data_IF_801389195311
#
_entry.id   IF_801389195311
#
_cell.length_a   1.000
_cell.length_b   1.000
_cell.length_c   1.000
_cell.angle_alpha   90.00
_cell.angle_beta   90.00
_cell.angle_gamma   90.00
#
_symmetry.space_group_name_H-M   'P 1'
#
loop_
_entity.id
_entity.type
_entity.pdbx_description
1 polymer ?
#
# COMPACT_ATOMS: atom_id res chain seq x y z
N UNK A 1 -17.24 -6.48 -3.63
CA UNK A 1 -16.27 -5.83 -3.75
C UNK A 1 -15.12 -6.81 -3.10
N UNK A 2 -14.01 -6.93 -3.91
CA UNK A 2 -12.72 -8.15 -3.49
C UNK A 2 -11.38 -7.44 -3.49
N UNK A 3 -11.19 -6.66 -2.37
CA UNK A 3 -10.33 -5.61 -1.75
C UNK A 3 -9.20 -7.08 -1.53
N UNK A 4 -8.55 -6.52 -2.42
CA UNK A 4 -6.97 -7.27 -2.35
C UNK A 4 -5.67 -6.41 -1.60
N UNK A 5 -5.50 -6.69 -0.46
CA UNK A 5 -4.72 -6.09 0.39
C UNK A 5 -3.54 -6.68 1.11
N UNK A 6 -2.77 -6.16 0.28
CA UNK A 6 -1.08 -6.82 0.72
C UNK A 6 -0.94 -6.25 2.59
N UNK A 7 -1.02 -7.19 3.40
CA UNK A 7 -0.78 -6.24 4.54
C UNK A 7 0.34 -7.02 5.36
N UNK A 8 1.62 -6.54 5.19
CA UNK A 8 2.60 -7.32 6.42
C UNK A 8 2.75 -6.48 7.49
N UNK A 9 2.22 -7.50 7.86
CA UNK A 9 2.47 -7.13 9.81
C UNK A 9 3.67 -7.45 10.46
N UNK A 10 4.21 -5.87 11.05
CA UNK A 10 5.52 -6.09 11.19
C UNK A 10 5.44 -6.99 12.91
N UNK A 11 5.56 -7.90 12.80
CA UNK A 11 5.45 -8.15 14.26
C UNK A 11 6.75 -8.98 14.72
N UNK A 12 7.62 -8.01 15.33
CA UNK A 12 9.07 -8.16 16.41
C UNK A 12 8.74 -10.08 16.93
N UNK A 13 8.73 -11.45 16.28
CA UNK A 13 8.30 -12.54 16.73
C UNK A 13 10.11 -12.69 16.59
N UNK A 14 10.76 -13.40 18.21
CA UNK A 14 11.60 -13.67 18.65
C UNK A 14 11.87 -15.23 18.11
N UNK A 15 11.92 -16.65 16.90
CA UNK A 15 11.55 -17.17 16.83
C UNK A 15 13.06 -18.18 16.99
N UNK A 16 13.21 -18.49 18.25
CA UNK A 16 14.66 -19.59 18.41
C UNK A 16 13.89 -20.82 17.73
N UNK A 17 14.55 -21.29 16.63
CA UNK A 17 14.53 -22.28 15.97
C UNK A 17 15.49 -23.46 17.09
N UNK A 18 14.66 -24.01 17.44
CA UNK A 18 15.16 -24.94 18.37
C UNK A 18 16.10 -26.21 17.50
N UNK A 19 16.73 -27.02 17.34
CA UNK A 19 17.55 -28.11 16.32
C UNK A 19 17.66 -29.12 17.37
N UNK A 20 16.61 -29.90 17.25
CA UNK A 20 16.64 -31.16 18.20
C UNK A 20 16.11 -32.34 17.11
N UNK A 21 17.44 -33.16 16.63
CA UNK A 21 16.53 -34.71 16.48
C UNK A 21 16.65 -35.33 17.39
N UNK A 22 15.66 -35.30 17.89
CA UNK A 22 14.41 -36.61 18.49
C UNK A 22 13.03 -35.82 18.42
N UNK A 23 12.27 -37.68 18.29
CA UNK A 23 11.00 -37.32 18.02
C UNK A 23 9.67 -36.28 18.89
N UNK A 24 8.85 -36.08 18.80
CA UNK A 24 7.86 -34.95 19.28
C UNK A 24 7.25 -35.55 20.34
N UNK A 25 8.18 -35.74 21.70
CA UNK A 25 7.24 -35.86 23.15
C UNK A 25 7.85 -34.98 23.95
N UNK A 26 7.32 -33.60 23.73
CA UNK A 26 7.44 -32.97 24.94
C UNK A 26 7.06 -31.74 24.61
N UNK A 27 6.22 -31.19 26.13
CA UNK A 27 5.40 -29.90 26.22
C UNK A 27 6.33 -28.78 26.45
N UNK A 28 6.32 -27.97 25.52
CA UNK A 28 7.09 -26.62 25.59
C UNK A 28 6.68 -26.01 26.32
N UNK A 29 7.71 -25.84 28.07
CA UNK A 29 7.94 -25.17 29.01
C UNK A 29 7.86 -23.92 28.65
N UNK A 30 7.09 -22.89 28.95
CA UNK A 30 7.13 -21.39 28.61
C UNK A 30 8.71 -20.53 28.84
N UNK A 31 9.45 -20.21 28.33
CA UNK A 31 10.77 -19.13 28.77
C UNK A 31 10.60 -18.01 28.93
N UNK A 32 10.60 -17.60 30.41
CA UNK A 32 10.31 -16.41 30.46
C UNK A 32 11.52 -14.97 29.52
N UNK A 33 12.74 -16.36 29.66
CA UNK A 33 13.87 -15.28 29.18
C UNK A 33 13.87 -15.13 27.75
N UNK A 34 13.06 -15.75 26.93
CA UNK A 34 12.47 -15.45 25.22
C UNK A 34 11.32 -13.94 25.48
N UNK A 35 10.29 -14.16 26.27
CA UNK A 35 9.83 -12.73 26.26
C UNK A 35 9.98 -11.51 26.59
N UNK A 36 11.73 -11.80 27.63
CA UNK A 36 12.21 -10.87 27.61
C UNK A 36 13.09 -10.35 26.88
N UNK A 37 13.79 -10.71 25.84
CA UNK A 37 14.51 -10.68 24.49
C UNK A 37 14.07 -10.09 23.53
N UNK A 38 13.10 -10.42 23.31
CA UNK A 38 11.36 -9.98 21.91
C UNK A 38 11.41 -8.27 22.65
N UNK A 39 11.14 -8.11 24.06
CA UNK A 39 10.67 -7.09 24.89
C UNK A 39 11.40 -5.82 24.63
N UNK A 40 12.84 -6.50 24.74
CA UNK A 40 13.84 -5.51 24.45
C UNK A 40 14.05 -4.69 23.44
N UNK A 41 13.96 -5.66 22.18
CA UNK A 41 13.82 -5.39 20.97
C UNK A 41 13.14 -4.21 20.50
N UNK A 42 11.78 -4.69 20.75
CA UNK A 42 10.47 -3.71 20.29
C UNK A 42 10.95 -2.37 20.97
N UNK A 43 11.11 -2.52 22.40
CA UNK A 43 12.04 -1.42 23.08
C UNK A 43 12.65 -0.66 22.55
N UNK A 44 14.05 -1.15 21.90
CA UNK A 44 14.47 -0.38 21.87
C UNK A 44 14.59 0.29 20.05
N UNK A 45 13.56 -0.46 19.49
CA UNK A 45 13.32 0.14 17.57
C UNK A 45 11.93 1.43 18.17
N UNK A 46 11.09 1.26 18.95
CA UNK A 46 10.43 2.54 19.67
C UNK A 46 11.08 3.55 19.72
N UNK A 47 12.20 3.25 20.58
CA UNK A 47 13.04 4.25 21.55
C UNK A 47 13.50 4.78 20.54
N UNK A 48 14.50 4.14 18.85
CA UNK A 48 15.20 4.46 18.04
C UNK A 48 14.17 5.30 17.34
N UNK A 49 12.79 4.87 17.01
CA UNK A 49 11.99 6.13 15.98
C UNK A 49 11.32 7.21 16.94
N UNK A 50 11.26 7.12 18.22
CA UNK A 50 10.92 8.57 19.24
C UNK A 50 12.06 9.40 19.13
N UNK A 51 13.39 8.86 19.22
CA UNK A 51 14.55 9.57 19.18
C UNK A 51 14.44 10.21 17.69
N UNK A 52 14.14 9.59 16.62
CA UNK A 52 13.98 10.52 15.18
C UNK A 52 13.43 11.31 14.95
N UNK A 53 12.12 11.27 15.63
CA UNK A 53 10.89 11.99 15.38
C UNK A 53 9.57 11.67 14.55
N UNK A 54 8.57 12.62 14.82
CA UNK A 54 7.66 11.92 14.17
C UNK A 54 7.48 13.15 13.53
N UNK A 55 7.12 13.54 12.47
CA UNK A 55 6.66 14.22 11.56
C UNK A 55 4.81 14.06 10.97
N UNK A 56 3.99 14.61 11.66
CA UNK A 56 2.60 14.20 12.00
C UNK A 56 1.72 15.08 10.85
N UNK A 57 1.15 14.89 9.80
CA UNK A 57 0.26 15.74 8.57
C UNK A 57 -1.52 14.77 9.29
N UNK A 58 -2.10 15.87 9.28
CA UNK A 58 -3.72 15.40 8.78
C UNK A 58 -4.34 16.17 7.83
N UNK A 59 -5.11 15.60 6.97
CA UNK A 59 -4.86 16.14 5.56
C UNK A 59 -4.28 16.67 5.03
N UNK A 60 -3.22 16.10 4.42
CA UNK A 60 -2.28 16.94 4.07
C UNK A 60 -1.34 18.19 4.71
N UNK A 61 -1.88 18.25 5.67
CA UNK A 61 -1.02 19.36 6.27
C UNK A 61 -0.82 19.29 7.57
N UNK A 62 0.45 19.62 7.46
CA UNK A 62 1.66 18.96 8.90
C UNK A 62 1.06 19.79 9.92
N UNK A 63 1.23 18.95 11.03
CA UNK A 63 0.87 19.65 12.43
C UNK A 63 2.48 19.99 13.20
N UNK A 64 2.36 21.04 13.95
CA UNK A 64 3.47 20.93 15.02
C UNK A 64 3.42 19.62 15.87
N UNK A 65 4.59 19.23 16.07
CA UNK A 65 4.53 17.89 16.87
C UNK A 65 5.12 18.32 18.47
N UNK A 66 5.67 19.32 18.28
CA UNK A 66 5.53 20.33 20.13
C UNK A 66 4.15 20.26 20.79
N UNK A 67 3.14 20.21 20.02
CA UNK A 67 2.17 21.05 20.86
C UNK A 67 1.00 19.40 20.86
N UNK A 68 1.46 18.05 20.37
CA UNK A 68 0.91 16.72 20.49
C UNK A 68 1.56 15.72 21.14
N UNK A 69 2.64 16.13 21.32
CA UNK A 69 3.86 14.95 21.49
C UNK A 69 3.24 13.18 21.03
N UNK A 70 2.91 13.15 19.88
CA UNK A 70 2.87 11.43 19.31
C UNK A 70 4.08 10.77 19.33
N UNK A 71 3.56 9.56 20.10
CA UNK A 71 5.20 8.32 20.28
C UNK A 71 5.05 6.94 19.52
N UNK A 72 6.00 6.04 19.75
CA UNK A 72 5.85 4.90 19.28
C UNK A 72 5.80 4.06 20.27
N UNK A 73 4.79 3.37 20.60
CA UNK A 73 4.52 1.95 21.50
C UNK A 73 5.62 0.99 21.87
N UNK A 74 6.18 0.62 23.08
CA UNK A 74 7.03 -0.35 22.83
C UNK A 74 6.55 -1.63 22.05
N UNK A 75 5.23 -1.80 21.55
CA UNK A 75 4.82 -2.81 21.04
C UNK A 75 5.03 -2.32 19.14
N UNK A 76 5.26 -1.25 18.98
CA UNK A 76 5.56 -0.65 17.66
C UNK A 76 4.28 -0.13 17.33
N UNK A 77 3.61 0.34 17.68
CA UNK A 77 1.70 0.82 17.57
C UNK A 77 2.37 2.72 17.77
N UNK A 78 1.28 3.39 16.98
CA UNK A 78 1.58 4.77 17.13
C UNK A 78 0.20 5.04 17.91
N UNK A 79 0.94 5.98 19.14
CA UNK A 79 0.11 6.49 20.07
C UNK A 79 -0.30 7.93 19.94
N UNK A 80 -1.56 7.99 19.65
CA UNK A 80 -1.91 9.76 19.43
C UNK A 80 -2.78 9.98 21.00
N UNK A 81 -2.57 11.63 21.20
CA UNK A 81 -3.62 12.09 22.70
C UNK A 81 -4.80 12.48 21.66
N UNK A 82 -5.39 12.26 22.88
CA UNK A 82 -7.06 12.67 22.60
C UNK A 82 -7.35 13.62 21.94
N UNK A 83 -6.28 14.96 22.46
CA UNK A 83 -6.53 16.31 22.46
C UNK A 83 -6.07 16.58 20.90
N UNK A 84 -5.32 15.48 20.21
CA UNK A 84 -5.25 15.70 18.71
C UNK A 84 -6.39 15.56 17.81
N UNK A 85 -7.02 13.99 18.13
CA UNK A 85 -8.31 13.85 17.86
C UNK A 85 -9.08 14.75 17.39
N UNK A 86 -9.30 15.46 18.85
CA UNK A 86 -10.62 17.06 18.96
C UNK A 86 -9.81 17.63 18.01
N UNK A 87 -8.52 18.14 17.98
CA UNK A 87 -8.42 19.44 17.78
C UNK A 87 -8.40 19.09 16.32
N UNK A 88 -7.45 18.25 15.41
CA UNK A 88 -7.50 18.00 14.12
C UNK A 88 -8.43 16.70 13.58
N UNK A 89 -8.85 16.10 14.02
CA UNK A 89 -9.56 15.16 12.87
C UNK A 89 -11.23 15.41 13.37
N UNK A 90 -11.44 16.63 14.78
CA UNK A 90 -12.66 17.02 14.79
C UNK A 90 -13.50 16.37 15.35
N UNK A 91 -12.82 14.99 16.42
CA UNK A 91 -13.33 13.96 17.23
C UNK A 91 -14.19 14.71 18.11
N UNK A 92 -15.34 14.15 18.86
CA UNK A 92 -15.66 13.92 20.32
C UNK A 92 -14.63 12.95 21.04
N UNK A 93 -14.59 12.89 22.79
CA UNK A 93 -14.57 12.57 23.28
C UNK A 93 -14.85 12.42 25.24
N UNK A 94 -15.33 11.62 25.93
CA UNK A 94 -15.75 11.29 26.75
C UNK A 94 -14.68 10.66 27.54
N UNK A 95 -13.85 11.12 28.98
CA UNK A 95 -12.97 10.02 29.38
C UNK A 95 -13.87 9.70 30.85
N UNK A 96 -14.08 9.08 31.29
CA UNK A 96 -14.90 8.78 32.39
C UNK A 96 -14.49 8.02 33.71
N UNK A 97 -14.40 8.52 34.75
CA UNK A 97 -14.25 8.08 35.99
C UNK A 97 -13.38 6.48 36.24
N UNK A 98 -14.42 5.57 35.78
CA UNK A 98 -14.07 4.26 35.75
C UNK A 98 -12.96 3.69 34.75
N UNK A 99 -12.42 4.78 34.01
CA UNK A 99 -11.33 5.00 32.68
C UNK A 99 -11.89 4.03 31.58
N UNK A 100 -13.23 4.40 31.85
CA UNK A 100 -14.11 4.02 29.84
C UNK A 100 -13.46 5.42 29.24
N UNK A 101 -13.33 5.43 27.71
CA UNK A 101 -12.89 6.57 26.85
C UNK A 101 -13.75 6.26 25.82
N UNK A 102 -14.69 7.22 25.47
CA UNK A 102 -15.78 6.54 24.06
C UNK A 102 -15.13 8.15 23.39
N UNK A 103 -14.92 7.70 22.30
CA UNK A 103 -14.49 8.83 21.17
C UNK A 103 -15.40 8.50 19.76
N UNK A 104 -15.80 9.53 19.73
CA UNK A 104 -16.96 9.74 18.12
C UNK A 104 -16.48 10.69 17.18
N UNK A 105 -16.84 10.64 15.77
CA UNK A 105 -17.24 11.57 14.99
C UNK A 105 -17.93 10.61 13.57
N UNK A 106 -19.21 10.92 13.23
CA UNK A 106 -19.94 11.19 12.61
C UNK A 106 -21.00 10.18 13.10
N UNK A 107 -20.62 8.93 12.48
CA UNK A 107 -21.40 7.81 12.91
C UNK A 107 -20.58 6.83 13.55
N UNK A 108 -19.59 7.13 13.41
CA UNK A 108 -18.55 6.44 13.88
C UNK A 108 -18.01 6.22 15.58
N UNK A 109 -18.42 5.12 16.16
CA UNK A 109 -17.83 5.25 17.84
C UNK A 109 -16.77 4.39 18.34
N UNK A 110 -15.90 4.74 18.84
CA UNK A 110 -14.55 3.72 19.52
C UNK A 110 -15.04 4.20 20.67
N UNK A 111 -14.75 2.95 21.81
CA UNK A 111 -15.33 2.71 23.36
C UNK A 111 -13.74 1.93 23.81
N UNK A 112 -13.27 2.36 24.23
CA UNK A 112 -11.78 2.06 24.87
C UNK A 112 -12.20 2.31 26.03
N UNK A 113 -11.02 1.19 27.25
CA UNK A 113 -10.76 1.26 28.65
C UNK A 113 -9.36 1.72 28.52
N UNK A 114 -8.91 2.03 30.03
CA UNK A 114 -7.74 2.72 30.11
C UNK A 114 -7.22 1.61 30.54
N UNK A 115 -5.68 1.18 29.88
CA UNK A 115 -4.75 -0.10 30.67
C UNK A 115 -5.47 -1.80 30.20
N UNK A 116 -6.42 -1.72 28.99
CA UNK A 116 -7.21 -3.01 28.90
C UNK A 116 -6.81 -3.07 27.31
N UNK A 117 -6.39 -3.98 26.85
CA UNK A 117 -6.67 -4.17 25.46
C UNK A 117 -7.75 -4.60 24.75
N UNK A 118 -9.16 -4.73 25.57
CA UNK A 118 -10.44 -4.37 24.62
C UNK A 118 -10.75 -3.53 24.75
N UNK A 119 -11.65 -3.13 23.49
CA UNK A 119 -12.10 -2.25 22.88
C UNK A 119 -13.91 -2.50 21.92
N UNK A 120 -14.26 -1.69 22.19
CA UNK A 120 -15.60 -1.60 21.32
C UNK A 120 -15.23 -0.68 19.84
N UNK A 121 -15.41 -1.16 18.60
CA UNK A 121 -15.37 -0.33 18.02
C UNK A 121 -16.75 -0.60 16.79
N UNK A 122 -17.66 0.47 16.66
CA UNK A 122 -18.97 0.16 16.18
C UNK A 122 -19.69 -0.68 16.39
N UNK A 123 -19.70 -1.33 17.65
CA UNK A 123 -20.48 -2.16 18.39
C UNK A 123 -20.00 -3.56 18.51
N UNK A 124 -18.89 -3.77 17.50
CA UNK A 124 -18.21 -4.83 17.66
C UNK A 124 -17.03 -4.77 18.81
N UNK A 125 -16.74 -6.19 19.59
CA UNK A 125 -15.86 -6.30 20.67
C UNK A 125 -14.76 -6.91 19.80
N UNK A 126 -13.37 -6.18 20.27
CA UNK A 126 -12.37 -6.38 19.55
C UNK A 126 -11.26 -6.25 20.39
N UNK A 127 -9.58 -6.99 20.37
CA UNK A 127 -9.01 -6.53 20.55
C UNK A 127 -7.58 -5.68 19.94
N UNK A 128 -7.30 -4.71 20.67
CA UNK A 128 -5.88 -4.13 20.29
C UNK A 128 -4.57 -4.29 20.97
N UNK A 129 -3.63 -3.83 19.98
CA UNK A 129 -2.63 -4.80 20.65
C UNK A 129 -1.91 -3.70 21.98
N UNK A 130 -2.51 -2.70 21.80
CA UNK A 130 -2.01 -1.35 22.72
C UNK A 130 -2.91 -1.27 23.54
N UNK A 131 -2.83 -0.96 25.01
CA UNK A 131 -4.02 -0.53 25.67
C UNK A 131 -3.84 1.16 25.80
N UNK A 132 -4.94 1.83 25.49
CA UNK A 132 -5.03 3.98 26.02
C UNK A 132 -3.89 3.45 27.45
N UNK A 133 -3.57 4.43 27.60
CA UNK A 133 -2.74 4.82 28.63
C UNK A 133 -2.84 6.61 28.96
N UNK A 134 -2.53 6.78 30.80
CA UNK A 134 -2.52 8.02 30.92
C UNK A 134 -0.98 8.38 31.08
N UNK A 135 -0.61 9.31 30.14
CA UNK A 135 0.68 9.86 30.45
C UNK A 135 0.90 11.37 30.78
N UNK A 136 1.61 12.16 31.63
CA UNK A 136 1.83 13.51 31.98
C UNK A 136 0.46 14.25 31.80
N UNK A 137 -0.79 13.51 32.62
CA UNK A 137 -2.34 14.02 32.54
C UNK A 137 -2.45 14.24 31.12
N UNK A 138 -2.45 13.38 30.01
CA UNK A 138 -2.79 13.01 28.73
C UNK A 138 -3.17 11.84 28.45
N UNK A 139 -4.20 11.37 28.16
CA UNK A 139 -4.15 10.54 27.44
C UNK A 139 -4.33 9.75 26.20
N UNK A 140 -3.90 8.69 25.61
CA UNK A 140 -2.90 8.51 24.10
C UNK A 140 -4.20 6.80 23.92
N UNK A 141 -4.12 7.25 22.97
CA UNK A 141 -4.94 6.10 21.95
C UNK A 141 -3.86 5.54 21.04
N UNK A 142 -4.32 4.04 20.60
CA UNK A 142 -3.64 3.93 19.65
C UNK A 142 -4.12 4.10 18.32
N UNK A 143 -3.90 5.02 17.92
CA UNK A 143 -4.67 5.40 16.30
C UNK A 143 -4.84 4.22 15.04
N UNK A 144 -3.84 3.86 14.91
CA UNK A 144 -4.41 2.95 13.90
C UNK A 144 -5.16 1.39 14.33
N UNK A 145 -6.07 1.44 15.37
CA UNK A 145 -6.94 0.21 15.55
C UNK A 145 -8.38 1.04 15.38
N UNK A 146 -8.06 2.79 15.74
CA UNK A 146 -9.80 3.50 15.81
C UNK A 146 -9.88 4.53 14.90
N UNK A 147 -8.89 5.04 14.20
CA UNK A 147 -8.59 5.54 13.02
C UNK A 147 -10.09 4.76 11.47
N UNK A 148 -9.77 3.78 11.39
CA UNK A 148 -11.12 3.39 10.19
C UNK A 148 -12.82 3.27 10.66
N UNK A 149 -12.52 3.59 11.80
CA UNK A 149 -13.64 4.04 12.87
C UNK A 149 -13.97 5.21 12.79
N UNK A 150 -12.72 6.18 12.99
CA UNK A 150 -13.20 7.79 12.56
C UNK A 150 -13.67 8.10 11.58
N UNK A 151 -13.15 7.51 10.56
CA UNK A 151 -13.41 7.74 8.89
C UNK A 151 -12.20 8.62 8.44
N UNK A 152 -10.69 7.99 9.34
CA UNK A 152 -9.37 8.19 8.93
C UNK A 152 -8.46 6.98 8.61
N UNK A 153 -7.98 7.28 7.46
CA UNK A 153 -6.74 6.38 7.40
C UNK A 153 -5.79 6.67 8.05
N UNK A 154 -5.20 6.15 8.63
CA UNK A 154 -3.45 6.16 9.51
C UNK A 154 -2.51 5.29 8.80
N UNK A 155 -1.48 6.02 8.44
CA UNK A 155 0.03 5.77 7.73
C UNK A 155 0.87 6.31 8.10
N UNK A 156 2.00 5.45 8.64
CA UNK A 156 3.26 5.51 9.29
C UNK A 156 4.89 4.89 8.19
N UNK A 157 5.00 6.01 7.91
CA UNK A 157 6.44 5.85 7.29
C UNK A 157 7.62 5.65 8.43
N UNK A 158 7.68 4.40 8.50
CA UNK A 158 9.06 3.99 9.13
C UNK A 158 10.02 5.38 8.94
N UNK A 159 10.85 4.99 7.85
CA UNK A 159 12.24 5.28 7.26
C UNK A 159 12.27 6.81 7.94
N UNK A 160 11.05 7.43 7.05
CA UNK A 160 11.21 8.86 7.50
C UNK A 160 10.39 9.64 8.77
N UNK A 161 9.66 9.23 9.90
CA UNK A 161 9.43 9.26 10.65
C UNK A 161 8.06 9.86 10.73
N UNK A 162 7.30 10.03 9.33
CA UNK A 162 6.23 10.46 8.80
C UNK A 162 4.92 9.58 9.06
N UNK A 163 4.04 10.52 9.88
CA UNK A 163 2.27 9.72 10.00
C UNK A 163 1.56 10.73 8.91
N UNK A 164 0.56 9.91 8.15
CA UNK A 164 -0.42 10.78 7.36
C UNK A 164 -1.83 9.85 8.19
N UNK A 165 -2.53 10.90 9.14
CA UNK A 165 -4.36 10.52 9.04
C UNK A 165 -4.80 11.29 8.05
N UNK A 166 -5.53 10.83 7.23
CA UNK A 166 -6.50 11.51 5.92
C UNK A 166 -7.66 10.73 6.28
N UNK A 167 -8.40 11.76 6.20
CA UNK A 167 -10.30 11.76 6.54
C UNK A 167 -10.13 11.13 5.05
N UNK A 168 -11.53 10.05 5.73
CA UNK A 168 -12.29 9.22 4.62
C UNK A 168 -13.67 9.51 4.58
N UNK A 169 -14.38 8.95 3.45
CA UNK A 169 -15.93 9.07 3.70
C UNK A 169 -16.52 10.31 2.66
N UNK A 170 -17.83 10.35 2.57
CA UNK A 170 -18.84 11.47 2.34
C UNK A 170 -18.16 12.67 2.37
N UNK A 171 -17.44 13.06 3.50
CA UNK A 171 -17.04 14.37 3.94
C UNK A 171 -15.49 14.59 4.00
N UNK A 172 -14.74 13.64 3.22
CA UNK A 172 -13.53 13.89 2.47
C UNK A 172 -13.73 14.51 0.99
N UNK A 173 -14.34 15.65 0.91
CA UNK A 173 -14.31 16.79 -0.18
C UNK A 173 -12.96 16.35 -0.88
N UNK A 174 -12.59 15.45 -1.78
CA UNK A 174 -11.72 15.82 -3.01
C UNK A 174 -12.08 16.92 -3.44
N UNK A 175 -10.93 17.73 -3.78
CA UNK A 175 -11.45 18.40 -5.10
C UNK A 175 -11.63 18.21 -5.85
N UNK A 176 -12.65 19.24 -6.91
CA UNK A 176 -13.01 18.65 -8.11
C UNK A 176 -12.20 18.65 -9.27
N UNK A 177 -10.44 18.97 -8.81
CA UNK A 177 -9.80 18.36 -10.06
C UNK A 177 -8.27 18.33 -8.59
N UNK A 178 -7.43 17.47 -9.41
CA UNK A 178 -6.02 17.49 -8.25
C UNK A 178 -5.35 16.74 -9.56
N UNK A 179 -4.14 17.54 -9.69
CA UNK A 179 -2.76 16.99 -10.54
C UNK A 179 -1.41 16.75 -9.56
N UNK A 180 -1.05 15.23 -9.53
CA UNK A 180 -0.08 15.38 -9.30
C UNK A 180 1.72 16.06 -9.86
N UNK A 181 1.11 16.42 -11.09
CA UNK A 181 2.18 17.18 -11.99
C UNK A 181 2.66 18.03 -11.58
N UNK A 182 1.32 18.91 -10.79
CA UNK A 182 1.41 20.55 -10.35
C UNK A 182 1.96 20.57 -9.03
N UNK A 183 2.33 19.38 -7.79
CA UNK A 183 2.63 19.38 -6.88
C UNK A 183 4.24 18.50 -7.03
N UNK A 184 5.13 18.37 -7.99
CA UNK A 184 6.22 17.69 -8.07
C UNK A 184 5.91 16.53 -7.68
N UNK A 185 5.04 15.54 -7.68
CA UNK A 185 4.51 14.53 -6.96
C UNK A 185 5.06 13.15 -8.28
N UNK A 186 5.19 13.56 -9.61
CA UNK A 186 5.68 12.27 -10.18
C UNK A 186 6.96 12.28 -11.22
N UNK A 187 7.54 11.34 -11.50
CA UNK A 187 8.49 11.06 -12.05
C UNK A 187 8.84 11.55 -13.86
N UNK A 188 9.51 11.24 -14.48
CA UNK A 188 10.09 12.04 -15.96
C UNK A 188 9.39 10.55 -16.70
N UNK A 189 8.28 11.58 -17.94
CA UNK A 189 7.85 10.37 -18.39
C UNK A 189 8.72 9.90 -19.69
N UNK A 190 8.83 8.29 -19.81
CA UNK A 190 9.60 7.36 -20.35
C UNK A 190 9.04 6.93 -22.12
N UNK A 191 9.74 6.28 -22.65
CA UNK A 191 9.26 5.63 -23.68
C UNK A 191 9.68 4.38 -23.87
N UNK A 192 8.73 2.91 -23.93
CA UNK A 192 8.64 1.57 -24.01
C UNK A 192 9.26 1.76 -25.66
N UNK A 193 9.08 2.04 -26.46
CA UNK A 193 9.38 1.63 -27.68
C UNK A 193 8.44 0.52 -28.30
N UNK A 194 8.99 -0.12 -28.90
CA UNK A 194 7.72 -1.14 -30.00
C UNK A 194 7.49 -2.25 -29.00
N UNK A 195 8.29 -2.96 -27.57
CA UNK A 195 8.17 -3.49 -26.57
C UNK A 195 6.72 -3.85 -26.03
N UNK A 196 6.28 -4.57 -25.63
CA UNK A 196 5.06 -4.81 -25.12
C UNK A 196 5.20 -4.69 -22.97
N UNK A 197 5.68 -3.89 -22.56
CA UNK A 197 6.67 -3.54 -21.42
C UNK A 197 5.71 -2.24 -20.41
N UNK A 198 5.06 -1.94 -21.40
CA UNK A 198 3.20 -0.77 -20.63
C UNK A 198 3.33 -1.19 -19.53
N UNK A 199 2.98 -2.98 -18.61
CA UNK A 199 2.56 -3.02 -17.59
C UNK A 199 3.82 -2.47 -16.32
N UNK A 200 5.34 -2.57 -17.16
CA UNK A 200 5.96 -2.25 -16.00
C UNK A 200 6.31 -1.15 -15.59
N UNK A 201 6.31 -0.31 -16.78
CA UNK A 201 6.37 1.40 -17.02
C UNK A 201 5.36 1.62 -15.85
N UNK A 202 4.04 1.48 -16.23
CA UNK A 202 2.89 1.88 -15.32
C UNK A 202 3.51 1.66 -13.80
N UNK A 203 3.74 0.58 -13.30
CA UNK A 203 4.06 -0.27 -12.09
C UNK A 203 4.96 0.61 -11.09
N UNK A 204 5.93 0.31 -12.14
CA UNK A 204 7.33 1.60 -11.92
C UNK A 204 7.21 2.94 -11.39
N UNK A 205 6.29 3.23 -12.73
CA UNK A 205 5.51 4.86 -12.30
C UNK A 205 4.85 4.77 -11.21
N UNK A 206 3.62 4.50 -11.14
CA UNK A 206 2.92 4.61 -9.87
C UNK A 206 3.72 4.34 -8.52
N UNK A 207 4.54 3.20 -8.31
CA UNK A 207 5.48 3.34 -6.90
C UNK A 207 6.81 4.26 -6.73
N UNK A 208 7.06 4.89 -8.06
CA UNK A 208 7.99 5.95 -7.97
C UNK A 208 7.25 7.09 -7.59
N UNK A 209 6.19 7.64 -7.50
CA UNK A 209 5.05 8.49 -6.98
C UNK A 209 4.94 8.50 -5.84
N UNK A 210 4.88 7.34 -5.11
CA UNK A 210 4.84 6.97 -3.55
C UNK A 210 6.08 7.42 -3.32
N UNK A 211 7.34 7.09 -3.39
CA UNK A 211 8.38 8.31 -2.49
C UNK A 211 8.19 9.66 -2.92
N UNK A 212 7.76 10.31 -3.80
CA UNK A 212 8.15 11.23 -4.14
C UNK A 212 6.70 12.56 -2.77
N UNK A 213 7.48 13.56 -2.76
CA UNK A 213 8.69 14.43 -3.24
C UNK A 213 10.15 14.07 -2.48
N UNK A 214 9.65 13.19 -1.43
CA UNK A 214 11.12 13.02 -0.38
C UNK A 214 12.08 12.11 -1.12
N UNK A 215 11.91 11.03 -1.85
CA UNK A 215 12.72 10.54 -2.99
C UNK A 215 12.42 10.45 -4.15
N UNK A 216 13.33 10.97 -5.16
CA UNK A 216 13.42 11.31 -6.86
C UNK A 216 13.76 9.94 -7.43
N UNK A 217 13.24 8.78 -7.13
CA UNK A 217 13.95 7.79 -7.99
C UNK A 217 13.18 7.35 -9.10
N UNK A 218 14.19 6.85 -10.02
CA UNK A 218 13.58 6.02 -11.09
C UNK A 218 14.00 4.34 -11.28
N UNK A 219 13.11 3.60 -11.28
CA UNK A 219 13.25 2.31 -11.30
C UNK A 219 13.32 1.12 -13.30
N UNK A 220 14.07 0.26 -12.69
CA UNK A 220 14.64 -0.10 -14.12
C UNK A 220 13.55 -1.33 -14.77
N UNK A 221 12.88 -0.90 -15.65
CA UNK A 221 11.92 -2.06 -16.29
C UNK A 221 12.46 -2.95 -16.89
N UNK A 222 13.71 -2.81 -17.53
CA UNK A 222 14.51 -4.21 -17.79
C UNK A 222 14.42 -5.13 -17.25
N UNK A 223 15.02 -4.73 -15.89
CA UNK A 223 15.54 -5.51 -14.61
C UNK A 223 13.42 -6.27 -13.87
N UNK A 224 12.80 -5.73 -14.37
CA UNK A 224 11.21 -6.17 -13.77
C UNK A 224 10.92 -7.32 -15.22
N UNK A 225 10.64 -6.61 -16.23
CA UNK A 225 10.61 -7.68 -17.19
C UNK A 225 11.26 -8.57 -17.46
N UNK A 226 12.56 -8.87 -17.50
CA UNK A 226 13.69 -9.98 -17.87
C UNK A 226 13.40 -10.73 -16.54
N UNK A 227 13.35 -10.73 -15.31
CA UNK A 227 14.37 -10.88 -14.02
C UNK A 227 12.91 -11.44 -13.30
N UNK A 228 11.61 -11.11 -13.69
CA UNK A 228 9.85 -11.43 -12.87
C UNK A 228 9.55 -12.81 -11.96
N UNK A 229 10.60 -13.82 -13.64
CA UNK A 229 10.22 -15.14 -13.09
C UNK A 229 9.37 -16.40 -13.96
N UNK A 230 8.20 -15.01 -14.37
CA UNK A 230 7.26 -16.23 -15.25
C UNK A 230 7.52 -16.63 -16.31
N UNK A 231 8.93 -16.48 -17.11
CA UNK A 231 9.17 -16.74 -18.09
C UNK A 231 8.58 -16.11 -19.44
N UNK A 232 8.35 -15.50 -19.32
CA UNK A 232 7.21 -14.46 -20.34
C UNK A 232 8.38 -13.23 -21.14
N UNK A 233 8.57 -13.56 -22.57
CA UNK A 233 9.17 -12.22 -22.88
C UNK A 233 8.86 -11.27 -23.08
N UNK A 234 9.64 -9.75 -22.98
CA UNK A 234 9.46 -8.40 -23.12
C UNK A 234 8.01 -8.01 -24.14
N UNK A 235 8.52 -9.12 -25.40
CA UNK A 235 7.55 -8.39 -26.40
C UNK A 235 6.43 -9.13 -26.37
N UNK A 236 5.51 -9.87 -25.25
CA UNK A 236 4.69 -10.81 -24.66
C UNK A 236 4.03 -10.23 -24.25
N UNK A 237 4.42 -8.73 -23.44
CA UNK A 237 3.47 -8.31 -22.58
C UNK A 237 3.38 -8.87 -21.00
N UNK A 238 2.56 -8.36 -20.01
CA UNK A 238 2.64 -8.70 -18.69
C UNK A 238 1.07 -8.35 -18.20
N UNK A 239 1.21 -8.03 -16.92
CA UNK A 239 0.07 -7.72 -16.16
C UNK A 239 0.89 -7.07 -14.77
N UNK A 240 0.14 -6.31 -14.00
CA UNK A 240 0.33 -5.71 -12.65
C UNK A 240 0.75 -7.30 -11.69
N UNK A 241 -0.19 -8.41 -11.43
CA UNK A 241 0.59 -9.22 -10.44
C UNK A 241 2.40 -9.63 -10.94
N UNK A 242 2.51 -9.42 -12.11
CA UNK A 242 3.93 -10.09 -12.27
C UNK A 242 4.74 -9.27 -11.57
N UNK A 243 4.39 -7.71 -11.47
CA UNK A 243 5.12 -6.82 -11.07
C UNK A 243 4.98 -6.40 -9.12
N UNK A 244 3.77 -7.20 -8.85
CA UNK A 244 3.84 -7.35 -7.48
C UNK A 244 4.27 -8.75 -7.04
N UNK A 245 4.63 -9.46 -7.53
CA UNK A 245 4.93 -10.96 -7.39
C UNK A 245 6.51 -10.53 -7.45
N UNK A 246 7.13 -10.07 -8.50
CA UNK A 246 8.52 -8.93 -8.35
C UNK A 246 8.99 -8.19 -7.40
N UNK A 247 8.53 -7.71 -6.85
CA UNK A 247 8.19 -6.34 -5.92
C UNK A 247 8.39 -6.92 -4.48
N UNK A 248 7.53 -7.88 -4.23
CA UNK A 248 7.41 -8.70 -2.88
C UNK A 248 8.16 -9.94 -2.95
N UNK A 249 8.84 -10.55 -4.07
CA UNK A 249 9.97 -11.47 -3.80
C UNK A 249 11.51 -10.64 -3.70
N UNK A 250 11.48 -9.45 -3.51
CA UNK A 250 12.61 -8.95 -3.44
C UNK A 250 13.60 -9.11 -4.10
N UNK A 251 13.15 -9.53 -5.57
CA UNK A 251 14.04 -9.20 -7.13
C UNK A 251 14.55 -7.68 -7.34
N UNK A 252 13.70 -6.80 -6.68
CA UNK A 252 13.50 -5.35 -6.99
C UNK A 252 12.61 -4.73 -6.01
N UNK A 253 12.72 -3.39 -6.42
CA UNK A 253 12.75 -2.70 -7.30
C UNK A 253 14.31 -2.36 -7.65
N UNK A 254 15.27 -2.37 -8.85
CA UNK A 254 16.11 -1.76 -9.09
C UNK A 254 16.65 -0.56 -9.75
N UNK A 255 17.25 0.14 -9.21
CA UNK A 255 17.80 1.58 -10.37
C UNK A 255 17.79 1.17 -12.04
N UNK A 256 16.88 2.54 -12.13
CA UNK A 256 17.34 2.45 -13.74
C UNK A 256 18.85 2.51 -14.25
N UNK A 257 19.67 3.74 -13.66
CA UNK A 257 21.03 3.38 -13.90
C UNK A 257 21.89 2.71 -14.01
N UNK A 258 21.39 1.36 -13.20
CA UNK A 258 22.12 0.42 -12.64
C UNK A 258 22.31 -1.05 -13.98
N UNK A 259 20.89 -0.54 -14.72
CA UNK A 259 20.52 -1.72 -15.07
C UNK A 259 19.35 -0.88 -16.50
N UNK A 260 19.72 0.06 -17.61
CA UNK A 260 19.03 0.95 -18.24
C UNK A 260 18.26 0.12 -19.32
N UNK A 261 17.14 0.84 -19.30
CA UNK A 261 15.72 0.40 -20.03
C UNK A 261 16.47 0.08 -21.89
N UNK A 262 16.41 -0.80 -22.78
CA UNK A 262 16.02 -0.79 -23.99
C UNK A 262 17.44 -1.22 -24.84
N UNK A 263 18.36 -1.98 -23.92
CA UNK A 263 19.96 -2.06 -24.56
C UNK A 263 19.92 -4.07 -24.05
N UNK A 264 18.86 -4.48 -24.36
CA UNK A 264 18.34 -6.15 -24.44
C UNK A 264 18.95 -6.85 -23.46
N UNK A 265 19.25 -6.37 -22.39
CA UNK A 265 20.36 -6.85 -21.50
C UNK A 265 19.28 -6.63 -19.95
N UNK A 266 20.07 -7.60 -19.14
CA UNK A 266 19.95 -7.04 -17.54
C UNK A 266 20.76 -8.30 -16.63
N UNK A 267 20.62 -7.51 -15.41
CA UNK A 267 21.31 -7.72 -14.60
C UNK A 267 21.08 -8.34 -13.49
N UNK A 268 20.33 -9.89 -13.13
CA UNK A 268 20.10 -10.76 -12.40
C UNK A 268 20.66 -10.40 -11.08
N UNK A 269 21.79 -10.05 -10.92
CA UNK A 269 22.60 -10.09 -9.43
C UNK A 269 22.40 -8.84 -8.58
N UNK A 270 21.66 -7.76 -9.40
CA UNK A 270 21.52 -6.17 -8.31
C UNK A 270 20.72 -6.80 -7.70
N UNK A 271 20.91 -5.83 -6.38
CA UNK A 271 19.79 -6.41 -5.20
C UNK A 271 18.59 -5.14 -5.20
N UNK A 272 17.34 -5.50 -5.07
CA UNK A 272 16.10 -4.77 -4.44
C UNK A 272 16.97 -3.09 -3.56
N UNK A 273 16.75 -2.19 -3.92
CA UNK A 273 17.22 -0.72 -3.08
C UNK A 273 15.82 -0.42 -2.49
N UNK A 274 14.57 -0.89 -2.47
CA UNK A 274 13.48 -1.42 -1.57
C UNK A 274 13.00 -2.45 -1.91
N UNK A 275 11.88 -2.70 -0.26
CA UNK A 275 11.02 -3.52 -0.34
C UNK A 275 9.95 -3.09 -0.12
N UNK A 276 9.15 -3.75 -1.27
CA UNK A 276 7.40 -3.80 -1.15
C UNK A 276 6.92 -3.98 0.13
N UNK A 277 6.40 -3.51 1.11
CA UNK A 277 5.80 -4.11 1.96
C UNK A 277 4.03 -4.08 1.72
N UNK A 278 3.56 -3.14 0.67
CA UNK A 278 2.18 -3.15 0.67
C UNK A 278 1.74 -2.73 -0.66
N UNK A 279 0.58 -4.01 -1.21
CA UNK A 279 0.15 -3.02 -2.31
C UNK A 279 -1.30 -3.58 -2.20
N UNK A 280 -2.40 -2.27 -2.64
CA UNK A 280 -3.71 -2.30 -2.74
C UNK A 280 -4.70 -2.38 -4.21
N UNK A 281 -4.95 -3.44 -4.85
CA UNK A 281 -6.01 -3.64 -5.52
C UNK A 281 -7.50 -2.94 -5.54
N UNK A 282 -7.62 -2.31 -6.15
CA UNK A 282 -9.19 -1.56 -5.98
C UNK A 282 -9.54 -1.97 -7.34
N UNK A 283 -10.91 -3.27 -6.99
CA UNK A 283 -11.79 -3.53 -8.48
C UNK A 283 -12.89 -3.04 -8.37
N UNK A 284 -13.75 -3.22 -9.32
CA UNK A 284 -15.34 -2.88 -9.32
C UNK A 284 -15.45 -1.43 -10.02
N UNK A 285 -14.87 -0.64 -10.86
CA UNK A 285 -14.55 0.79 -11.24
C UNK A 285 -15.03 1.43 -10.06
N UNK A 286 -13.99 1.50 -8.90
CA UNK A 286 -14.47 2.42 -7.81
C UNK A 286 -13.64 3.79 -8.02
N UNK A 287 -14.32 4.48 -8.89
CA UNK A 287 -13.54 5.62 -9.18
C UNK A 287 -13.36 6.54 -7.85
N UNK A 288 -14.04 6.38 -7.08
CA UNK A 288 -14.04 7.02 -6.03
C UNK A 288 -12.93 6.79 -4.86
N UNK A 289 -12.96 5.46 -4.73
CA UNK A 289 -11.74 4.87 -3.76
C UNK A 289 -10.14 5.25 -4.64
N UNK A 290 -10.21 4.77 -6.41
CA UNK A 290 -8.94 4.96 -7.10
C UNK A 290 -8.39 7.03 -7.19
N UNK A 291 -9.33 8.00 -6.85
CA UNK A 291 -9.56 9.31 -6.80
C UNK A 291 -8.67 9.22 -5.16
N UNK A 292 -9.02 8.53 -4.21
CA UNK A 292 -8.89 8.81 -3.01
C UNK A 292 -7.57 7.90 -2.53
N UNK A 293 -7.35 6.75 -3.22
CA UNK A 293 -5.35 6.74 -3.67
C UNK A 293 -4.37 7.78 -4.26
N UNK A 294 -4.80 8.10 -5.23
CA UNK A 294 -4.34 8.83 -6.01
C UNK A 294 -3.74 10.49 -5.04
N UNK A 295 -4.83 11.01 -3.95
CA UNK A 295 -4.94 11.77 -3.42
C UNK A 295 -3.95 11.93 -2.44
N UNK A 296 -3.95 10.60 -1.76
CA UNK A 296 -3.48 10.07 -0.61
C UNK A 296 -1.94 9.07 -0.75
N UNK A 297 -2.00 8.39 -1.20
CA UNK A 297 -1.20 7.68 -1.29
C UNK A 297 -0.15 7.89 -2.23
N UNK A 298 -0.25 7.44 -4.00
CA UNK A 298 0.47 7.79 -5.07
C UNK A 298 -0.24 7.51 -6.10
N UNK A 299 0.28 7.73 -7.27
CA UNK A 299 -0.15 7.25 -8.77
C UNK A 299 -0.70 5.93 -8.26
N UNK A 300 -1.90 5.58 -9.18
CA UNK A 300 -2.51 4.42 -9.53
C UNK A 300 -2.64 3.84 -10.81
N UNK A 301 -1.96 2.59 -10.56
CA UNK A 301 -1.88 1.60 -12.32
C UNK A 301 -3.53 1.34 -12.38
N UNK A 302 -3.27 0.94 -13.87
CA UNK A 302 -4.52 0.81 -14.43
C UNK A 302 -4.60 0.35 -15.95
N UNK A 303 -5.08 -0.54 -16.30
CA UNK A 303 -5.57 -0.79 -17.69
C UNK A 303 -6.17 -0.55 -18.41
N UNK A 304 -6.09 -0.28 -19.66
CA UNK A 304 -7.15 0.03 -21.06
C UNK A 304 -7.21 -0.44 -22.48
N UNK A 305 -8.05 -0.32 -23.12
CA UNK A 305 -8.20 -0.64 -24.61
C UNK A 305 -7.23 0.56 -25.07
N UNK A 306 -6.42 0.19 -26.28
CA UNK A 306 -5.70 1.16 -27.27
C UNK A 306 -5.57 -0.04 -28.28
N UNK A 307 -6.29 0.70 -29.11
CA UNK A 307 -6.25 0.56 -30.74
C UNK A 307 -4.43 1.80 -31.24
N UNK A 308 -3.74 2.39 -30.34
CA UNK A 308 -2.68 2.54 -30.57
C UNK A 308 -1.26 2.33 -29.71
N UNK A 309 -0.39 2.07 -30.74
CA UNK A 309 0.67 1.38 -30.08
C UNK A 309 2.09 2.40 -30.07
N UNK A 310 1.88 3.75 -30.23
CA UNK A 310 2.77 4.36 -29.99
C UNK A 310 2.48 5.82 -30.75
N UNK A 311 3.32 6.86 -30.27
CA UNK A 311 2.90 8.28 -29.72
C UNK A 311 2.37 8.87 -31.33
N UNK A 312 2.88 8.06 -32.52
CA UNK A 312 2.27 8.18 -33.82
C UNK A 312 0.94 7.54 -34.19
N UNK A 313 0.97 6.79 -33.42
CA UNK A 313 -0.56 6.25 -34.14
C UNK A 313 -1.94 7.47 -33.63
N UNK A 314 -2.46 7.16 -35.02
CA UNK A 314 -4.32 7.94 -34.41
C UNK A 314 -5.19 6.68 -34.37
N UNK A 315 -5.92 7.24 -33.53
CA UNK A 315 -7.12 6.35 -33.35
C UNK A 315 -8.39 7.44 -33.31
N UNK A 316 -9.81 6.23 -33.62
CA UNK A 316 -11.06 6.80 -33.29
C UNK A 316 -11.79 7.62 -32.01
N UNK A 317 -10.90 6.90 -30.87
CA UNK A 317 -11.00 7.12 -29.92
C UNK A 317 -10.35 8.50 -29.24
N UNK A 318 -9.27 8.92 -29.88
CA UNK A 318 -8.50 9.48 -29.38
C UNK A 318 -8.44 10.92 -30.18
N UNK A 319 -9.04 11.89 -29.42
CA UNK A 319 -8.50 13.53 -29.69
C UNK A 319 -7.16 14.18 -29.80
N UNK A 320 -6.76 14.68 -30.57
CA UNK A 320 -5.54 14.94 -30.49
C UNK A 320 -5.34 16.26 -30.04
N UNK A 321 -6.48 16.90 -29.90
CA UNK A 321 -6.37 18.62 -29.78
C UNK A 321 -6.35 18.53 -28.58
N UNK A 322 -7.35 17.65 -28.00
CA UNK A 322 -7.66 18.00 -26.60
C UNK A 322 -6.63 16.48 -25.30
N UNK A 323 -6.50 15.57 -26.11
CA UNK A 323 -5.15 14.68 -25.65
C UNK A 323 -6.55 14.04 -25.06
N UNK A 324 -7.82 13.60 -25.24
CA UNK A 324 -8.52 12.95 -24.41
C UNK A 324 -8.62 11.38 -25.68
N UNK A 325 -8.96 10.83 -24.24
CA UNK A 325 -9.54 9.23 -24.77
C UNK A 325 -10.67 8.41 -24.30
N UNK A 326 -11.57 8.08 -25.15
CA UNK A 326 -12.66 7.65 -24.94
C UNK A 326 -13.12 6.04 -25.54
N UNK A 327 -13.02 5.05 -24.85
CA UNK A 327 -13.48 4.23 -25.84
C UNK A 327 -14.37 3.46 -24.63
N UNK A 328 -15.56 2.81 -25.63
CA UNK A 328 -17.05 2.25 -25.04
C UNK A 328 -17.40 1.20 -25.84
N UNK A 329 -16.05 0.29 -26.42
CA UNK A 329 -16.15 -0.88 -27.33
C UNK A 329 -16.61 -2.03 -26.17
N UNK A 330 -15.86 -3.16 -26.48
CA UNK A 330 -16.30 -4.57 -26.21
C UNK A 330 -14.70 -5.35 -26.23
N UNK A 331 -13.89 -5.19 -26.97
CA UNK A 331 -12.67 -5.25 -26.92
C UNK A 331 -11.41 -5.07 -25.04
N UNK A 332 -10.65 -6.52 -25.20
CA UNK A 332 -10.27 -6.69 -23.93
C UNK A 332 -9.01 -5.61 -23.48
N UNK A 333 -8.52 -5.47 -22.19
CA UNK A 333 -7.16 -4.39 -22.17
C UNK A 333 -6.26 -5.41 -22.60
N UNK A 334 -5.65 -4.23 -22.85
CA UNK A 334 -4.26 -4.17 -23.66
C UNK A 334 -2.81 -3.18 -23.74
N UNK A 335 -3.46 -2.21 -22.84
CA UNK A 335 -2.27 -0.85 -22.31
C UNK A 335 -2.28 -0.65 -21.13
N UNK A 336 -1.33 -0.69 -20.28
CA UNK A 336 -1.27 -0.43 -19.23
C UNK A 336 -0.96 1.43 -18.59
N UNK A 337 -1.44 2.21 -17.73
CA UNK A 337 -1.29 3.72 -17.85
C UNK A 337 -1.24 3.71 -16.06
N UNK A 338 -0.76 5.15 -15.76
CA UNK A 338 -1.17 5.12 -14.68
C UNK A 338 -1.36 6.73 -14.37
N UNK A 339 -2.65 6.76 -13.68
CA UNK A 339 -3.95 7.92 -13.27
C UNK A 339 -2.88 8.59 -12.48
N UNK A 340 -2.58 10.10 -12.49
CA UNK A 340 -1.83 10.90 -11.28
C UNK A 340 -2.82 11.98 -11.03
N UNK A 341 -3.79 11.84 -11.80
CA UNK A 341 -4.65 13.13 -11.38
C UNK A 341 -6.34 12.89 -11.75
N UNK A 342 -6.92 13.91 -11.54
CA UNK A 342 -8.49 13.86 -12.16
C UNK A 342 -8.84 15.13 -12.18
N UNK A 343 -9.81 15.64 -13.91
CA UNK A 343 -11.00 16.79 -13.26
C UNK A 343 -12.19 16.37 -13.54
N UNK A 344 -12.91 16.65 -12.75
CA UNK A 344 -14.42 16.47 -12.50
C UNK A 344 -15.38 17.22 -13.41
N UNK A 345 -14.61 18.84 -13.74
CA UNK A 345 -15.27 19.47 -15.01
C UNK A 345 -14.57 19.02 -16.65
N UNK A 346 -14.24 18.49 -16.55
CA UNK A 346 -13.39 17.69 -17.84
C UNK A 346 -14.46 17.52 -18.88
N UNK A 347 -14.55 18.43 -19.99
CA UNK A 347 -15.60 18.37 -20.69
C UNK A 347 -15.90 16.93 -20.95
N UNK A 348 -17.23 16.78 -21.62
CA UNK A 348 -16.85 15.62 -22.41
C UNK A 348 -17.10 15.99 -24.18
N UNK A 349 -17.21 17.33 -24.40
CA UNK A 349 -16.96 17.80 -25.72
C UNK A 349 -15.43 17.28 -25.91
N UNK A 350 -14.47 17.27 -25.65
CA UNK A 350 -13.01 17.25 -25.70
C UNK A 350 -12.86 15.75 -26.37
N UNK A 351 -13.84 15.03 -26.43
CA UNK A 351 -13.50 13.64 -27.08
C UNK A 351 -14.11 13.47 -28.02
N UNK A 352 -13.64 12.89 -29.10
CA UNK A 352 -14.37 13.00 -30.24
C UNK A 352 -15.55 12.30 -30.67
N UNK A 353 -15.91 11.03 -29.55
CA UNK A 353 -17.08 10.56 -29.18
C UNK A 353 -17.75 11.58 -28.01
N UNK A 354 -18.81 12.09 -27.99
CA UNK A 354 -18.98 12.36 -26.20
C UNK A 354 -19.64 11.75 -25.28
N UNK A 355 -18.75 10.98 -24.20
CA UNK A 355 -19.15 10.23 -23.16
C UNK A 355 -20.64 10.72 -22.25
N UNK A 356 -21.01 10.37 -21.71
CA UNK A 356 -22.38 10.18 -21.11
C UNK A 356 -22.12 11.89 -19.93
N UNK A 357 -21.35 11.99 -19.42
CA UNK A 357 -20.77 13.46 -18.49
C UNK A 357 -19.80 13.64 -18.41
N UNK A 358 -19.34 15.12 -18.10
CA UNK A 358 -18.47 15.48 -17.76
C UNK A 358 -17.17 14.92 -17.06
N UNK A 359 -15.91 15.11 -16.95
CA UNK A 359 -15.03 14.25 -15.79
C UNK A 359 -14.15 13.51 -16.32
N UNK A 360 -12.82 13.18 -16.33
CA UNK A 360 -11.60 12.60 -16.85
C UNK A 360 -10.52 12.48 -15.77
N UNK A 361 -9.84 11.21 -15.38
CA UNK A 361 -8.42 11.32 -15.37
C UNK A 361 -7.67 11.72 -15.79
N UNK A 362 -6.17 12.43 -15.27
CA UNK A 362 -5.22 12.67 -15.81
C UNK A 362 -4.11 11.26 -15.71
N UNK A 363 -3.86 10.76 -16.95
CA UNK A 363 -3.23 9.72 -16.96
C UNK A 363 -1.79 9.98 -17.45
N UNK A 364 -0.67 9.32 -17.01
CA UNK A 364 0.79 9.42 -17.66
C UNK A 364 1.04 7.92 -18.25
N UNK A 365 1.36 8.22 -19.78
CA UNK A 365 1.69 7.08 -20.54
C UNK A 365 3.53 6.68 -20.87
N UNK A 366 3.41 5.54 -21.33
CA UNK A 366 4.63 5.38 -21.78
C UNK A 366 5.34 5.63 -23.22
N UNK A 367 5.13 5.98 -23.99
CA UNK A 367 5.47 6.33 -25.17
C UNK A 367 6.37 7.72 -25.51
N UNK A 368 6.99 8.32 -24.58
CA UNK A 368 7.79 9.69 -24.62
C UNK A 368 6.52 10.51 -24.69
N UNK A 369 7.42 12.06 -24.48
CA UNK A 369 7.36 13.35 -24.26
C UNK A 369 6.44 13.89 -25.69
N UNK A 370 6.41 13.13 -26.77
CA UNK A 370 5.88 13.54 -27.76
C UNK A 370 4.22 13.04 -27.72
N UNK A 371 3.92 12.17 -26.64
CA UNK A 371 2.46 11.72 -27.32
C UNK A 371 1.45 12.49 -25.83
N UNK A 372 0.61 13.35 -26.65
CA UNK A 372 -0.40 13.94 -25.77
C UNK A 372 0.05 15.24 -25.27
N UNK A 373 -0.07 15.46 -24.21
CA UNK A 373 -0.02 17.07 -23.29
C UNK A 373 1.44 15.93 -22.48
N UNK A 374 2.89 15.99 -23.06
CA UNK A 374 4.30 15.88 -22.56
C UNK A 374 4.43 14.43 -22.18
N UNK A 375 3.25 13.87 -23.00
CA UNK A 375 3.48 12.23 -21.92
C UNK A 375 1.87 12.30 -21.67
N UNK A 376 1.19 12.94 -20.93
CA UNK A 376 -0.23 12.21 -20.17
C UNK A 376 -1.50 12.73 -21.25
N UNK A 377 -2.44 12.18 -21.07
CA UNK A 377 -3.74 12.54 -21.40
C UNK A 377 -4.88 11.86 -20.49
N UNK A 378 -5.91 12.40 -21.26
CA UNK A 378 -7.36 12.57 -20.37
C UNK A 378 -8.18 11.79 -20.49
N UNK A 379 -7.92 10.48 -20.35
CA UNK A 379 -9.15 9.35 -19.97
C UNK A 379 -10.94 9.96 -19.15
N UNK A 380 -11.55 9.38 -20.28
CA UNK A 380 -12.78 9.64 -19.57
C UNK A 380 -13.63 8.51 -18.40
N UNK A 381 -13.96 8.76 -17.74
CA UNK A 381 -14.70 8.38 -16.23
C UNK A 381 -15.69 7.36 -16.53
N UNK A 382 -16.16 7.63 -18.24
CA UNK A 382 -16.77 6.35 -18.66
C UNK A 382 -15.99 5.45 -19.96
N UNK A 383 -15.08 5.89 -19.80
CA UNK A 383 -14.11 4.42 -20.98
C UNK A 383 -14.51 3.05 -20.20
N UNK A 384 -14.58 2.18 -20.92
CA UNK A 384 -15.27 0.97 -20.80
C UNK A 384 -13.94 0.14 -19.66
N UNK A 385 -13.31 0.57 -19.69
CA UNK A 385 -12.07 -0.21 -19.06
C UNK A 385 -11.02 0.84 -17.61
N UNK A 386 -11.41 1.56 -17.68
CA UNK A 386 -10.56 2.30 -16.99
C UNK A 386 -11.40 1.94 -15.14
N UNK A 387 -10.23 2.06 -14.51
CA UNK A 387 -10.52 1.40 -13.25
C UNK A 387 -10.85 0.09 -12.78
N UNK A 388 -11.27 -0.67 -13.75
CA UNK A 388 -11.79 -2.39 -13.69
C UNK A 388 -11.22 -2.75 -12.40
N UNK A 389 -9.76 -2.75 -12.79
CA UNK A 389 -8.75 -3.24 -11.86
C UNK A 389 -7.65 -2.18 -11.74
N UNK A 390 -7.11 -1.61 -10.61
CA UNK A 390 -5.95 -0.69 -10.37
C UNK A 390 -5.45 -1.14 -9.64
N UNK A 391 -4.27 -0.64 -9.43
CA UNK A 391 -3.08 -0.96 -8.56
C UNK A 391 -2.39 0.38 -7.74
N UNK A 392 -2.40 0.33 -6.64
CA UNK A 392 -1.64 1.44 -5.61
C UNK A 392 -0.60 0.50 -5.24
N UNK A 393 0.75 1.29 -4.73
CA UNK A 393 1.94 0.34 -4.26
C UNK A 393 1.67 1.83 -2.73
N UNK A 394 1.02 1.36 -1.94
CA UNK A 394 1.29 2.10 -0.68
C UNK A 394 2.15 1.97 0.44
N UNK A 395 3.09 1.23 0.37
CA UNK A 395 4.37 1.24 1.40
C UNK A 395 5.39 0.48 0.97
N UNK A 396 6.26 1.40 0.60
CA UNK A 396 8.15 0.79 0.32
C UNK A 396 8.96 1.60 1.18
N UNK A 397 9.66 0.26 1.69
CA UNK A 397 11.06 0.65 2.97
C UNK A 397 12.39 0.25 2.26
N UNK A 398 13.47 0.85 3.26
CA UNK A 398 14.78 0.30 2.54
C UNK A 398 15.10 -0.76 2.78
N UNK A 399 15.76 -1.29 2.07
CA UNK A 399 16.58 -2.62 1.49
C UNK A 399 17.12 -3.02 3.06
N UNK A 400 17.67 -2.42 3.83
CA UNK A 400 18.11 -2.58 4.93
C UNK A 400 17.28 -2.83 6.25
N UNK A 401 15.67 -3.26 6.10
CA UNK A 401 14.98 -3.12 7.23
C UNK A 401 14.88 -4.91 7.13
N UNK A 402 15.33 -6.06 6.46
CA UNK A 402 15.59 -7.08 6.76
C UNK A 402 16.36 -7.97 5.72
N UNK A 403 17.11 -8.94 6.64
CA UNK A 403 18.45 -9.28 5.92
C UNK A 403 17.95 -10.68 5.10
N UNK A 404 16.53 -11.57 5.34
CA UNK A 404 16.13 -12.58 4.34
C UNK A 404 14.65 -12.48 4.45
N UNK A 405 14.51 -13.19 2.74
CA UNK A 405 13.22 -13.64 2.87
C UNK A 405 12.80 -14.79 2.70
N UNK A 406 11.83 -15.62 3.13
CA UNK A 406 11.42 -17.03 3.19
C UNK A 406 10.30 -16.98 2.14
N UNK A 407 10.01 -17.42 0.95
CA UNK A 407 8.98 -17.50 0.11
C UNK A 407 8.44 -18.70 -0.73
N UNK A 408 7.17 -18.96 -0.85
CA UNK A 408 6.90 -20.34 -1.12
C UNK A 408 6.18 -19.84 -3.05
N UNK A 409 5.53 -18.88 -2.78
CA UNK A 409 4.92 -18.32 -3.82
C UNK A 409 5.24 -17.63 -4.66
N UNK A 410 6.56 -17.44 -5.26
CA UNK A 410 7.19 -16.60 -6.55
C UNK A 410 6.69 -16.02 -7.18
N UNK A 411 5.27 -16.08 -7.69
CA UNK A 411 4.71 -15.64 -8.82
C UNK A 411 3.66 -14.91 -8.12
N UNK A 412 3.75 -14.72 -6.63
CA UNK A 412 2.51 -14.04 -6.39
C UNK A 412 1.43 -14.75 -5.73
N UNK A 413 0.35 -14.29 -6.00
CA UNK A 413 -1.48 -14.58 -6.07
C UNK A 413 -1.65 -15.34 -7.08
N UNK A 414 -2.35 -16.39 -7.46
CA UNK A 414 -2.30 -17.21 -9.03
C UNK A 414 -3.98 -17.15 -9.40
N UNK A 415 -4.29 -17.71 -7.88
CA UNK A 415 -5.45 -18.02 -7.67
C UNK A 415 -5.74 -18.68 -5.98
N UNK A 416 -6.88 -18.99 -6.06
CA UNK A 416 -7.48 -19.73 -4.60
C UNK A 416 -7.98 -21.25 -4.87
N UNK A 417 -7.20 -22.08 -3.50
CA UNK A 417 -8.28 -23.01 -3.29
C UNK A 417 -9.32 -23.59 -1.96
N UNK A 418 -10.29 -23.80 -2.16
CA UNK A 418 -11.04 -24.51 -0.81
C UNK A 418 -11.41 -25.48 -0.88
N UNK A 419 -12.05 -26.15 0.22
CA UNK A 419 -12.29 -26.88 0.68
C UNK A 419 -13.94 -27.04 0.69
N UNK A 420 -14.92 -26.04 0.76
CA UNK A 420 -16.12 -25.64 0.94
C UNK A 420 -16.32 -25.95 2.17
N UNK A 421 -15.69 -25.83 2.80
CA UNK A 421 -15.69 -25.31 4.80
C UNK A 421 -15.46 -24.08 5.11
N UNK A 422 -16.40 -24.29 6.34
CA UNK A 422 -15.99 -22.69 6.73
C UNK A 422 -14.68 -22.30 7.27
N UNK A 423 -14.06 -23.20 7.95
CA UNK A 423 -12.52 -23.28 8.53
C UNK A 423 -11.91 -24.12 7.68
N UNK A 424 -10.42 -23.12 6.97
CA UNK A 424 -9.69 -24.28 6.52
C UNK A 424 -8.28 -23.54 7.01
N UNK A 425 -7.10 -24.63 6.80
CA UNK A 425 -5.92 -24.49 7.24
C UNK A 425 -4.67 -24.78 6.42
N UNK A 426 -4.00 -23.76 6.22
CA UNK A 426 -2.99 -23.75 5.49
C UNK A 426 -1.45 -23.30 5.87
N UNK A 427 -0.91 -23.98 5.46
CA UNK A 427 0.78 -23.61 6.02
C UNK A 427 1.95 -23.82 5.18
N UNK A 428 2.93 -23.13 5.11
CA UNK A 428 4.01 -22.95 4.97
C UNK A 428 5.84 -22.88 6.02
N UNK A 429 5.79 -24.15 5.30
CA UNK A 429 7.80 -24.75 6.34
C UNK A 429 8.62 -24.42 5.78
N UNK A 430 9.28 -23.34 6.67
CA UNK A 430 10.64 -22.79 6.39
C UNK A 430 11.79 -23.46 6.99
N UNK A 431 12.49 -23.59 6.77
CA UNK A 431 14.04 -23.74 7.28
C UNK A 431 15.00 -23.19 7.62
N UNK A 432 15.20 -22.24 8.78
CA UNK A 432 16.05 -21.35 9.06
C UNK A 432 17.79 -21.55 8.73
N UNK A 433 18.49 -20.90 8.07
CA UNK A 433 20.14 -21.47 7.49
C UNK A 433 20.68 -21.33 8.59
N UNK A 434 20.22 -20.17 9.85
CA UNK A 434 21.04 -20.67 11.04
C UNK A 434 20.15 -19.58 12.11
N UNK A 435 20.54 -19.36 13.12
CA UNK A 435 19.72 -18.59 14.45
C UNK A 435 19.09 -17.58 14.00
N UNK A 436 18.05 -17.12 13.77
CA UNK A 436 17.43 -15.85 12.90
C UNK A 436 16.54 -15.84 13.41
N UNK A 437 15.69 -14.57 13.83
CA UNK A 437 14.45 -13.99 14.02
C UNK A 437 13.50 -13.46 13.25
N UNK A 438 12.17 -14.09 13.43
CA UNK A 438 11.15 -13.85 12.65
C UNK A 438 10.54 -12.57 13.22
N UNK A 439 10.68 -11.38 11.89
CA UNK A 439 10.48 -10.35 11.79
C UNK A 439 9.05 -9.77 11.36
N UNK A 440 8.90 -10.32 10.21
CA UNK A 440 7.32 -10.27 9.94
C UNK A 440 6.82 -11.15 8.64
N UNK A 441 5.66 -11.46 9.01
CA UNK A 441 4.46 -12.62 7.71
C UNK A 441 4.02 -11.53 6.80
N UNK A 442 4.10 -11.74 5.76
CA UNK A 442 3.32 -11.07 4.59
C UNK A 442 2.60 -12.24 4.39
N UNK A 443 1.32 -11.62 3.74
CA UNK A 443 -0.01 -12.75 3.18
C UNK A 443 -0.68 -11.63 1.76
N UNK A 444 -1.54 -12.74 0.88
CA UNK A 444 -2.53 -12.21 0.22
C UNK A 444 -3.49 -12.30 0.98
N UNK A 445 -4.35 -10.92 1.09
CA UNK A 445 -5.38 -10.96 1.64
C UNK A 445 -7.06 -10.62 0.64
N UNK A 446 -7.79 -11.84 0.23
CA UNK A 446 -8.90 -11.58 -0.35
C UNK A 446 -10.34 -11.01 -0.70
N UNK A 447 -9.89 -10.49 1.26
CA UNK A 447 -11.46 -10.09 0.83
C UNK A 447 -11.16 -8.33 1.76
N UNK A 448 -11.46 -7.21 2.12
CA UNK A 448 -11.55 -5.80 3.30
C UNK A 448 -11.78 -6.49 4.25
N UNK A 449 -12.64 -7.25 4.92
CA UNK A 449 -13.09 -7.69 5.64
C UNK A 449 -11.69 -8.72 6.41
N UNK A 450 -11.11 -9.11 6.04
CA UNK A 450 -10.37 -9.93 6.44
C UNK A 450 -9.50 -9.58 7.86
N UNK A 451 -9.45 -10.14 8.68
CA UNK A 451 -8.88 -9.49 9.88
C UNK A 451 -7.79 -10.48 10.59
N UNK A 452 -6.93 -9.80 10.32
CA UNK A 452 -5.40 -10.98 10.62
C UNK A 452 -5.32 -10.90 12.38
N UNK A 453 -5.37 -11.76 12.97
CA UNK A 453 -4.51 -11.94 14.51
C UNK A 453 -3.48 -12.51 14.50
N UNK A 454 -2.27 -11.87 14.98
CA UNK A 454 -0.98 -12.57 15.39
C UNK A 454 -0.86 -12.98 16.75
N UNK A 455 -0.25 -14.28 16.80
CA UNK A 455 0.18 -14.94 18.50
C UNK A 455 1.38 -14.80 18.18
N UNK A 456 2.41 -14.37 19.37
CA UNK A 456 3.51 -14.50 19.76
C UNK A 456 3.78 -16.25 19.77
N UNK A 457 2.76 -16.98 20.46
CA UNK A 457 3.24 -18.51 20.34
C UNK A 457 1.90 -19.02 19.37
N UNK A 458 2.33 -19.80 18.67
CA UNK A 458 1.76 -20.72 17.98
C UNK A 458 1.73 -22.49 18.90
N UNK A 459 0.70 -22.18 19.94
CA UNK A 459 0.46 -23.88 19.88
C UNK A 459 -0.16 -24.54 18.72
N UNK A 460 0.66 -26.01 18.10
CA UNK A 460 0.26 -26.24 17.26
C UNK A 460 -0.55 -27.40 18.23
N UNK A 461 -1.67 -28.14 17.82
CA UNK A 461 -2.22 -28.66 18.33
C UNK A 461 -1.89 -29.98 17.83
N UNK A 462 -1.15 -30.62 19.35
CA UNK A 462 -0.64 -31.90 19.41
C UNK A 462 -1.69 -33.00 19.28
N UNK A 463 -2.39 -33.58 18.55
CA UNK A 463 -3.06 -34.82 17.94
C UNK A 463 -1.98 -35.89 19.16
#
# INVERSE_FOLDING_TARGET
MKKFVYIILILAIGALAYYGTKEPSGRLEKNEEDQHAVSGMSEKLAGDYNEAGLTLYVNGSEVEEDEYKPYVSNNLHLMMPLKMLKDKMKCTYIEYVNGSIVIKRNEGVARLVLDSQDAELDGKDVKIADAPIKKDDETFVPIEYIADTLDYTCEYNYDTGRVSLQKVGEDSKLPAAYDMRKEGRVTEVRDQGDSGTCWAFASLAALETTLMPDEKLQFSVDNMTMNNGFGVEQFEGGQYRMSIAYLASWKGPVLEKDDPYGDDKTNSKLKAVKHLQEAEIIDDKNLKAVKEAVYTKGGVETAIYSDMIDADSSSEYYNEETHAYYYDGSEGINHDVVIVGWDDNYSKNNFNKAPKKDGAFICKNSWGTEFGEDGYFYISYYDAHICETSVVYTRLEGADNYDKIYQSDKLGWVGVLGFDQEDAYFANVYTAGKSEELKAVSFYATDAKTTSVSYTHLTLPTN
#
